data_IF_527349638935
#
_entry.id   IF_527349638935
#
_cell.length_a   1.000
_cell.length_b   1.000
_cell.length_c   1.000
_cell.angle_alpha   90.00
_cell.angle_beta   90.00
_cell.angle_gamma   90.00
#
_symmetry.space_group_name_H-M   'P 1'
#
loop_
_entity.id
_entity.type
_entity.pdbx_description
1 polymer ?
#
# COMPACT_ATOMS: atom_id res chain seq x y z
N UNK A 1 -14.56 44.66 -18.24
CA UNK A 1 -14.88 43.82 -17.98
C UNK A 1 -16.00 42.98 -19.02
N UNK A 2 -16.98 42.11 -18.30
CA UNK A 2 -18.06 41.59 -19.04
C UNK A 2 -17.97 40.25 -19.90
N UNK A 3 -16.91 39.10 -19.80
CA UNK A 3 -17.38 37.69 -20.92
C UNK A 3 -17.42 36.87 -19.96
N UNK A 4 -18.31 36.27 -19.30
CA UNK A 4 -18.08 35.30 -18.30
C UNK A 4 -20.06 35.17 -17.90
N UNK A 5 -20.70 35.32 -18.49
CA UNK A 5 -21.72 35.28 -17.27
C UNK A 5 -23.08 34.05 -18.98
N UNK A 6 -22.15 33.84 -19.76
CA UNK A 6 -22.72 32.73 -20.22
C UNK A 6 -22.98 31.26 -20.30
N UNK A 7 -22.29 30.80 -19.23
CA UNK A 7 -22.52 29.08 -18.66
C UNK A 7 -23.22 28.89 -17.70
N UNK A 8 -24.12 29.62 -16.90
CA UNK A 8 -24.10 28.54 -15.58
C UNK A 8 -25.87 28.55 -15.67
N UNK A 9 -26.69 28.94 -16.92
CA UNK A 9 -27.65 28.63 -16.87
C UNK A 9 -27.81 26.49 -17.05
N UNK A 10 -27.26 25.90 -17.65
CA UNK A 10 -27.11 24.59 -18.80
C UNK A 10 -27.07 24.00 -17.34
N UNK A 11 -26.13 24.30 -16.05
CA UNK A 11 -25.82 23.18 -15.23
C UNK A 11 -27.21 23.01 -14.78
N UNK A 12 -27.52 24.07 -13.67
CA UNK A 12 -29.08 23.71 -13.08
C UNK A 12 -30.44 22.32 -13.72
N UNK A 13 -30.89 22.50 -14.90
CA UNK A 13 -31.72 21.86 -15.86
C UNK A 13 -30.99 20.19 -15.45
N UNK A 14 -29.65 20.06 -15.75
CA UNK A 14 -29.09 18.44 -15.31
C UNK A 14 -29.16 18.28 -13.67
N UNK A 15 -29.25 19.09 -12.50
CA UNK A 15 -28.85 18.94 -11.31
C UNK A 15 -30.39 18.37 -11.02
N UNK A 16 -31.26 19.36 -11.46
CA UNK A 16 -32.53 19.00 -11.13
C UNK A 16 -33.12 17.54 -11.94
N UNK A 17 -32.91 17.36 -13.22
CA UNK A 17 -32.70 15.89 -13.71
C UNK A 17 -32.53 14.90 -12.97
N UNK A 18 -31.45 15.21 -12.22
CA UNK A 18 -30.63 13.98 -11.30
C UNK A 18 -31.15 13.60 -10.31
N UNK A 19 -31.38 14.99 -9.83
CA UNK A 19 -32.69 15.30 -8.17
C UNK A 19 -34.17 14.60 -8.19
N UNK A 20 -34.83 14.69 -8.99
CA UNK A 20 -36.14 13.96 -9.42
C UNK A 20 -35.53 13.15 -9.92
N UNK A 21 -35.49 11.90 -9.80
CA UNK A 21 -35.36 10.29 -9.81
C UNK A 21 -36.15 9.97 -10.32
N UNK A 22 -36.43 9.70 -11.69
CA UNK A 22 -37.02 9.33 -12.33
C UNK A 22 -37.08 7.73 -13.39
N UNK A 23 -36.77 7.07 -12.01
CA UNK A 23 -35.97 5.26 -12.47
C UNK A 23 -37.04 4.77 -13.66
N UNK A 24 -36.75 4.90 -15.06
CA UNK A 24 -37.24 3.78 -16.23
C UNK A 24 -35.91 2.62 -16.13
N UNK A 25 -36.90 1.60 -16.71
CA UNK A 25 -36.27 0.02 -16.32
C UNK A 25 -35.61 -0.49 -17.51
N UNK A 26 -33.99 -0.82 -17.27
CA UNK A 26 -33.69 -2.01 -18.32
C UNK A 26 -33.83 -3.19 -17.74
N UNK A 27 -33.96 -3.90 -19.50
CA UNK A 27 -34.78 -4.80 -19.75
C UNK A 27 -33.45 -6.01 -19.57
N UNK A 28 -34.37 -7.39 -19.01
CA UNK A 28 -33.84 -8.55 -18.64
C UNK A 28 -32.86 -9.42 -19.16
N UNK A 29 -33.33 -11.09 -19.11
CA UNK A 29 -32.18 -12.14 -19.32
C UNK A 29 -31.25 -12.51 -18.36
N UNK A 30 -31.44 -13.66 -17.93
CA UNK A 30 -31.55 -15.50 -18.62
C UNK A 30 -31.78 -16.49 -17.73
N UNK A 31 -32.19 -17.11 -17.01
CA UNK A 31 -31.35 -18.29 -16.39
C UNK A 31 -31.21 -19.24 -17.10
N UNK A 32 -30.90 -20.24 -15.74
CA UNK A 32 -30.83 -21.90 -15.78
C UNK A 32 -30.57 -22.38 -14.71
N UNK A 33 -31.65 -23.45 -14.34
CA UNK A 33 -31.32 -24.88 -13.33
C UNK A 33 -30.02 -25.72 -13.05
N UNK A 34 -29.62 -25.78 -12.35
CA UNK A 34 -28.33 -26.77 -11.91
C UNK A 34 -28.38 -27.52 -10.45
N UNK A 35 -29.08 -28.54 -10.31
CA UNK A 35 -29.04 -29.23 -9.41
C UNK A 35 -27.91 -30.15 -9.31
N UNK A 36 -26.74 -29.88 -8.30
CA UNK A 36 -25.98 -30.78 -8.02
C UNK A 36 -26.11 -31.19 -6.41
N UNK A 37 -26.14 -32.65 -5.97
CA UNK A 37 -26.38 -32.89 -4.97
C UNK A 37 -25.03 -33.61 -4.41
N UNK A 38 -24.91 -34.17 -3.30
CA UNK A 38 -24.41 -35.09 -2.55
C UNK A 38 -22.83 -35.05 -1.79
N UNK A 39 -22.63 -35.29 -0.77
CA UNK A 39 -21.90 -35.78 0.30
C UNK A 39 -20.57 -34.42 0.93
N UNK A 40 -19.77 -35.27 2.14
CA UNK A 40 -20.27 -35.91 3.23
C UNK A 40 -19.40 -35.06 4.91
N UNK A 41 -20.00 -34.89 5.58
CA UNK A 41 -19.89 -36.00 6.83
C UNK A 41 -18.84 -36.19 7.50
N UNK A 42 -18.32 -36.13 8.69
CA UNK A 42 -17.39 -36.07 9.55
C UNK A 42 -17.55 -34.48 10.34
N UNK A 43 -18.09 -35.31 11.82
CA UNK A 43 -17.41 -34.61 12.80
C UNK A 43 -16.51 -35.00 14.00
N UNK A 44 -16.77 -34.04 15.28
CA UNK A 44 -16.21 -34.77 16.65
C UNK A 44 -14.34 -34.00 16.63
N UNK A 45 -14.17 -33.31 17.35
CA UNK A 45 -13.74 -33.64 18.82
C UNK A 45 -12.53 -34.19 18.97
N UNK A 46 -11.41 -33.65 19.43
CA UNK A 46 -10.68 -34.00 20.63
C UNK A 46 -9.14 -33.15 21.40
N UNK A 47 -8.90 -33.64 22.34
CA UNK A 47 -8.07 -32.45 23.22
C UNK A 47 -6.77 -33.83 23.62
N UNK A 48 -5.78 -33.22 23.64
CA UNK A 48 -4.95 -33.65 24.63
C UNK A 48 -3.53 -33.24 24.49
N UNK A 49 -2.34 -33.38 25.64
CA UNK A 49 -1.13 -32.80 25.90
C UNK A 49 0.23 -33.29 26.18
N UNK A 50 1.31 -32.77 25.77
CA UNK A 50 2.67 -33.03 26.57
C UNK A 50 3.56 -32.19 26.18
N UNK A 51 4.49 -31.64 26.96
CA UNK A 51 4.81 -31.43 28.02
C UNK A 51 6.18 -32.71 27.76
N UNK A 52 7.28 -32.14 27.96
CA UNK A 52 8.59 -32.61 28.11
C UNK A 52 9.66 -31.33 27.82
N UNK A 53 10.30 -30.95 29.21
CA UNK A 53 12.19 -30.51 29.13
C UNK A 53 12.92 -32.06 29.50
N UNK A 54 14.17 -31.97 28.94
CA UNK A 54 15.31 -32.44 29.50
C UNK A 54 16.23 -31.68 28.87
N UNK A 55 17.61 -31.86 29.33
CA UNK A 55 19.30 -31.40 29.06
C UNK A 55 20.58 -32.17 29.10
N UNK A 56 20.99 -31.30 29.13
CA UNK A 56 22.97 -32.39 29.15
C UNK A 56 23.44 -32.94 27.59
N UNK A 57 24.59 -32.78 27.23
CA UNK A 57 25.80 -32.12 27.60
C UNK A 57 26.80 -32.43 26.48
N UNK A 58 28.01 -31.75 26.39
CA UNK A 58 29.44 -32.54 25.67
C UNK A 58 29.36 -32.59 24.15
N UNK A 59 30.54 -32.65 23.59
CA UNK A 59 31.41 -31.65 23.48
C UNK A 59 32.79 -31.88 22.55
N UNK A 60 32.63 -30.85 21.06
CA UNK A 60 33.21 -30.69 20.55
C UNK A 60 32.85 -31.77 19.14
N UNK A 61 33.55 -31.97 18.03
CA UNK A 61 34.69 -31.55 17.28
C UNK A 61 34.39 -30.65 15.70
N UNK A 62 35.05 -30.72 14.63
CA UNK A 62 36.53 -30.04 14.25
C UNK A 62 36.32 -28.96 13.19
N UNK A 63 37.62 -28.56 12.60
CA UNK A 63 37.41 -27.77 11.56
C UNK A 63 36.80 -28.66 9.81
N UNK A 64 36.67 -27.98 8.62
CA UNK A 64 36.77 -26.76 8.42
C UNK A 64 35.85 -25.68 7.79
N UNK A 65 35.99 -24.41 7.49
CA UNK A 65 34.91 -23.33 6.94
C UNK A 65 34.28 -24.17 5.07
N UNK A 66 33.02 -23.52 4.90
CA UNK A 66 31.83 -22.46 5.49
C UNK A 66 31.10 -22.71 4.81
N UNK A 67 29.52 -22.37 5.54
CA UNK A 67 29.02 -22.14 4.61
C UNK A 67 27.40 -21.60 5.40
N UNK A 68 26.93 -20.37 4.79
CA UNK A 68 26.03 -19.50 5.05
C UNK A 68 25.04 -19.39 6.67
N UNK A 69 25.74 -18.78 7.06
CA UNK A 69 24.91 -17.37 7.76
C UNK A 69 25.47 -16.06 7.77
N UNK A 70 25.07 -14.90 7.90
CA UNK A 70 23.42 -15.02 8.09
C UNK A 70 22.82 -13.38 8.73
N UNK A 71 22.93 -12.37 7.59
CA UNK A 71 23.18 -11.60 7.92
C UNK A 71 21.61 -10.74 8.84
N UNK A 72 21.82 -10.37 9.97
CA UNK A 72 21.22 -9.78 11.03
C UNK A 72 21.32 -8.35 10.71
N UNK A 73 20.68 -8.06 9.20
CA UNK A 73 20.93 -6.33 9.19
C UNK A 73 20.07 -6.06 10.16
N UNK A 74 20.83 -5.04 10.63
CA UNK A 74 20.47 -4.10 11.87
C UNK A 74 19.10 -3.01 11.60
N UNK A 75 18.29 -3.71 11.97
CA UNK A 75 16.90 -2.63 12.09
C UNK A 75 17.13 -1.39 13.23
N UNK A 76 18.14 -0.64 12.45
CA UNK A 76 18.23 0.64 12.87
C UNK A 76 17.35 1.49 12.92
N UNK A 77 16.46 1.80 13.71
CA UNK A 77 15.36 2.97 13.86
C UNK A 77 16.22 3.83 13.75
N UNK A 78 15.72 4.49 12.80
CA UNK A 78 16.46 6.08 12.52
C UNK A 78 16.42 7.22 13.89
N UNK A 79 17.24 7.62 14.79
CA UNK A 79 17.12 8.45 15.75
C UNK A 79 16.60 9.45 14.72
N UNK A 80 15.22 9.86 15.15
CA UNK A 80 14.93 11.29 14.51
C UNK A 80 15.91 12.45 14.86
N UNK A 81 16.49 12.64 14.25
CA UNK A 81 16.84 14.38 14.37
C UNK A 81 15.82 15.13 14.42
N UNK A 82 15.44 16.19 15.19
CA UNK A 82 14.28 17.12 15.20
C UNK A 82 15.06 17.83 14.07
N UNK A 83 14.40 18.24 13.19
CA UNK A 83 14.42 19.08 11.63
C UNK A 83 12.94 19.12 11.05
N UNK A 84 13.22 20.60 10.62
CA UNK A 84 11.91 21.08 10.14
C UNK A 84 11.29 20.67 8.92
N UNK A 85 12.16 19.23 8.60
CA UNK A 85 11.24 18.53 7.35
C UNK A 85 10.11 17.77 7.51
N UNK A 86 9.39 17.64 6.63
CA UNK A 86 7.71 16.43 7.24
C UNK A 86 7.89 15.41 7.43
N UNK A 87 7.84 14.55 8.35
CA UNK A 87 8.37 12.92 8.74
C UNK A 87 7.48 12.34 7.88
N UNK A 88 8.29 11.93 6.66
CA UNK A 88 7.47 10.57 5.67
C UNK A 88 7.87 9.21 5.88
N UNK A 89 6.96 8.21 5.55
CA UNK A 89 7.59 7.19 5.84
C UNK A 89 6.87 6.03 4.75
N UNK A 90 6.96 5.16 4.22
CA UNK A 90 6.58 4.16 3.29
C UNK A 90 5.83 3.18 4.13
N UNK A 91 4.38 3.18 3.93
CA UNK A 91 3.96 2.13 5.44
C UNK A 91 3.54 0.68 4.35
N UNK A 92 3.68 0.65 2.61
CA UNK A 92 3.32 -0.71 1.92
C UNK A 92 4.16 0.07 0.18
N UNK A 93 5.36 -0.44 0.12
CA UNK A 93 6.04 -0.35 -1.22
C UNK A 93 5.08 -1.48 -2.26
N UNK A 94 5.00 -0.63 -3.46
CA UNK A 94 4.77 -1.64 -4.87
C UNK A 94 5.50 -2.75 -4.63
N UNK A 95 4.86 -4.00 -5.39
CA UNK A 95 5.40 -5.21 -4.42
C UNK A 95 5.21 -6.26 -5.97
N UNK A 96 6.21 -7.35 -6.42
CA UNK A 96 5.75 -8.12 -7.85
C UNK A 96 5.17 -8.81 -7.41
N UNK A 97 4.19 -9.68 -8.43
CA UNK A 97 3.67 -10.94 -8.29
C UNK A 97 4.59 -12.08 -7.41
N UNK A 98 3.79 -12.55 -6.69
CA UNK A 98 4.49 -13.72 -5.48
C UNK A 98 3.82 -15.07 -5.49
N UNK A 99 3.97 -15.74 -5.69
CA UNK A 99 2.68 -17.21 -6.48
C UNK A 99 1.94 -16.67 -6.93
N UNK A 100 0.44 -16.79 -5.67
CA UNK A 100 -1.14 -16.53 -5.81
C UNK A 100 -1.00 -14.98 -5.22
N UNK A 101 -0.42 -13.94 -4.80
CA UNK A 101 -0.30 -12.73 -4.32
C UNK A 101 -0.26 -12.84 -5.71
N UNK A 102 -1.01 -11.35 -6.12
CA UNK A 102 -1.11 -10.87 -7.35
C UNK A 102 -0.08 -9.57 -6.75
N UNK A 103 0.33 -8.72 -8.19
CA UNK A 103 1.25 -7.46 -7.92
C UNK A 103 0.71 -5.93 -7.61
N UNK A 104 1.51 -5.49 -6.42
CA UNK A 104 0.30 -3.92 -5.90
C UNK A 104 1.75 -3.45 -6.77
N UNK A 105 0.94 -1.79 -7.49
CA UNK A 105 1.31 -1.21 -8.48
C UNK A 105 1.41 0.42 -7.85
N UNK A 106 1.41 -0.13 -6.53
CA UNK A 106 0.72 1.59 -5.73
C UNK A 106 1.42 1.53 -4.61
N UNK A 107 2.66 2.28 -3.89
CA UNK A 107 2.77 2.65 -2.52
C UNK A 107 1.70 3.30 -1.94
N UNK A 108 2.11 2.74 -0.31
CA UNK A 108 0.89 3.56 0.55
C UNK A 108 2.12 4.16 1.42
N UNK A 109 1.75 5.61 1.50
CA UNK A 109 2.94 6.59 2.35
C UNK A 109 2.10 6.93 3.36
N UNK A 110 2.74 7.53 4.30
CA UNK A 110 2.42 8.22 5.62
C UNK A 110 3.18 9.34 5.36
N UNK A 111 2.66 11.16 5.53
CA UNK A 111 2.95 12.22 6.15
C UNK A 111 2.26 12.58 7.35
N UNK A 112 3.59 13.13 7.94
CA UNK A 112 3.10 13.97 9.30
C UNK A 112 3.36 15.37 8.73
N UNK A 113 3.17 16.47 8.98
CA UNK A 113 2.92 17.52 9.10
C UNK A 113 3.75 18.40 10.90
N UNK A 114 4.81 18.29 10.43
CA UNK A 114 5.41 19.30 11.91
C UNK A 114 4.88 20.80 12.45
N UNK A 115 5.06 20.74 10.93
CA UNK A 115 4.82 22.94 11.44
C UNK A 115 3.40 22.74 11.80
N UNK A 116 3.21 24.61 12.22
CA UNK A 116 1.81 24.61 12.80
C UNK A 116 1.23 24.91 11.27
N UNK A 117 -0.04 25.30 10.84
CA UNK A 117 -0.91 25.79 9.71
C UNK A 117 -1.19 24.90 8.38
N UNK A 118 -1.65 25.10 7.83
CA UNK A 118 -2.03 24.60 6.58
C UNK A 118 -1.10 24.86 5.53
N UNK A 119 -0.28 23.62 4.89
CA UNK A 119 1.08 23.39 4.25
C UNK A 119 0.62 22.36 2.94
N UNK A 120 0.99 23.16 2.20
CA UNK A 120 1.25 21.60 0.64
C UNK A 120 2.42 21.49 0.76
N UNK A 121 2.34 19.81 0.50
CA UNK A 121 3.61 18.87 0.12
C UNK A 121 3.82 18.18 -1.05
N UNK A 122 4.58 18.37 -1.55
CA UNK A 122 5.09 17.22 -3.10
C UNK A 122 6.09 15.87 -2.52
N UNK A 123 5.41 15.12 -2.83
CA UNK A 123 5.69 13.64 -1.95
C UNK A 123 6.10 13.01 -3.09
N UNK A 124 7.39 12.02 -3.57
CA UNK A 124 8.05 11.58 -4.37
C UNK A 124 7.99 9.91 -4.27
N UNK A 125 8.24 9.23 -4.88
CA UNK A 125 8.48 7.97 -4.70
C UNK A 125 9.27 7.30 -5.29
N UNK A 126 10.58 6.87 -5.35
CA UNK A 126 11.62 6.38 -6.11
C UNK A 126 11.26 4.69 -5.60
N UNK A 127 10.96 4.08 -7.03
CA UNK A 127 10.57 2.85 -6.69
C UNK A 127 12.17 2.32 -7.31
N UNK A 128 12.88 1.02 -6.40
CA UNK A 128 14.05 0.95 -6.71
C UNK A 128 14.01 -0.37 -6.57
N UNK A 129 15.45 -0.96 -7.80
CA UNK A 129 15.73 -2.30 -7.78
C UNK A 129 16.41 -2.80 -6.66
N UNK A 130 16.99 -3.90 -6.95
CA UNK A 130 18.20 -4.97 -5.55
C UNK A 130 19.11 -4.23 -5.77
N UNK A 131 19.89 -3.48 -6.80
CA UNK A 131 20.96 -2.88 -6.42
C UNK A 131 20.85 -1.21 -6.51
N UNK A 132 19.88 -1.26 -5.99
CA UNK A 132 18.92 0.61 -5.36
C UNK A 132 18.77 1.16 -6.91
N UNK A 133 19.02 0.58 -8.06
CA UNK A 133 18.66 1.58 -9.18
C UNK A 133 17.13 2.30 -8.90
N UNK A 134 17.28 3.32 -9.67
CA UNK A 134 15.53 3.56 -9.84
C UNK A 134 15.06 2.58 -11.41
N UNK A 135 14.25 2.36 -10.47
CA UNK A 135 13.13 1.49 -12.04
C UNK A 135 12.02 2.08 -12.18
N UNK A 136 11.57 3.26 -11.21
CA UNK A 136 9.98 4.13 -12.04
C UNK A 136 10.13 5.22 -10.96
N UNK A 137 9.28 6.04 -11.17
CA UNK A 137 8.98 7.13 -10.00
C UNK A 137 7.36 7.12 -9.98
N UNK A 138 7.19 8.10 -9.28
CA UNK A 138 5.70 8.62 -8.96
C UNK A 138 5.90 10.40 -7.80
N UNK A 139 4.90 10.54 -8.62
CA UNK A 139 4.84 12.40 -8.16
C UNK A 139 2.89 12.80 -7.26
N UNK A 140 3.29 12.91 -5.83
CA UNK A 140 1.60 13.71 -5.59
C UNK A 140 1.72 15.11 -4.68
N UNK A 141 1.12 15.77 -4.91
CA UNK A 141 1.01 17.02 -3.91
C UNK A 141 -0.09 16.76 -3.15
N UNK A 142 -0.09 16.98 -1.93
CA UNK A 142 -1.45 17.24 -0.74
C UNK A 142 -1.16 18.20 0.16
N UNK A 143 -2.49 19.23 0.86
CA UNK A 143 -2.44 19.77 1.49
C UNK A 143 -2.85 19.05 2.72
N UNK A 144 -1.67 19.56 3.80
CA UNK A 144 -1.68 18.87 5.16
C UNK A 144 -1.42 19.74 6.31
N UNK A 145 -2.74 19.84 7.33
CA UNK A 145 -2.38 20.60 8.55
C UNK A 145 -1.65 20.36 10.18
N UNK A 146 -1.23 21.46 10.59
CA UNK A 146 0.18 20.92 11.24
C UNK A 146 -0.39 19.96 12.69
N UNK A 147 0.27 19.28 12.77
CA UNK A 147 0.20 17.63 13.58
C UNK A 147 -0.61 17.00 13.41
N UNK A 148 -1.21 16.81 12.06
CA UNK A 148 -1.74 15.77 11.35
C UNK A 148 -1.08 14.71 10.71
N UNK A 149 -1.41 13.62 10.35
CA UNK A 149 -1.06 12.19 9.72
C UNK A 149 -2.04 12.33 8.42
N UNK A 150 -1.28 12.29 7.19
CA UNK A 150 -1.78 11.59 6.09
C UNK A 150 -1.57 10.46 5.01
N UNK A 151 -2.46 9.55 5.34
CA UNK A 151 -1.78 8.58 3.95
C UNK A 151 -2.05 8.57 3.23
N UNK A 152 -1.18 8.31 1.80
CA UNK A 152 -1.40 8.52 0.91
C UNK A 152 -1.34 7.48 -0.19
N UNK A 153 -1.94 7.00 -1.53
CA UNK A 153 -1.82 6.00 -2.06
C UNK A 153 -1.37 6.88 -3.69
N UNK A 154 -0.12 6.71 -3.91
CA UNK A 154 0.92 7.01 -4.65
C UNK A 154 1.03 6.04 -6.34
N UNK A 155 1.01 5.79 -7.39
CA UNK A 155 0.33 5.13 -8.24
C UNK A 155 1.98 4.77 -8.90
N UNK A 156 2.27 3.70 -9.24
CA UNK A 156 3.81 3.97 -10.07
C UNK A 156 3.15 4.47 -11.42
N UNK A 157 3.86 5.65 -12.20
CA UNK A 157 3.80 6.09 -13.48
C UNK A 157 3.90 4.65 -14.40
N UNK A 158 4.64 3.69 -14.60
CA UNK A 158 4.66 2.59 -14.98
C UNK A 158 4.08 1.58 -14.54
N UNK A 159 3.27 0.65 -14.32
CA UNK A 159 2.93 -0.38 -13.56
C UNK A 159 3.33 -1.94 -14.25
N UNK A 160 3.81 -1.37 -15.47
CA UNK A 160 4.50 -2.78 -16.03
C UNK A 160 6.07 -3.48 -15.35
N UNK A 161 6.76 -2.08 -14.86
CA UNK A 161 7.96 -2.26 -14.48
C UNK A 161 7.85 -3.22 -13.25
N UNK A 162 6.55 -3.05 -12.25
CA UNK A 162 6.33 -3.58 -10.70
C UNK A 162 7.28 -4.86 -10.62
N UNK A 163 7.27 -5.89 -11.59
CA UNK A 163 8.38 -7.04 -11.35
C UNK A 163 9.92 -6.69 -11.04
N UNK A 164 10.08 -5.50 -11.47
CA UNK A 164 11.61 -5.41 -10.90
C UNK A 164 12.11 -4.60 -9.31
N UNK A 165 10.60 -4.32 -9.41
CA UNK A 165 10.67 -3.28 -7.75
C UNK A 165 11.27 -4.38 -6.63
N UNK A 166 12.07 -3.55 -5.85
CA UNK A 166 12.68 -4.50 -4.63
C UNK A 166 12.53 -3.75 -3.51
N UNK A 167 12.47 -2.20 -3.31
CA UNK A 167 12.33 -1.56 -2.32
C UNK A 167 11.81 0.12 -2.88
N UNK A 168 11.05 1.22 -2.13
CA UNK A 168 10.23 2.12 -2.61
C UNK A 168 11.40 3.31 -1.39
N UNK A 169 11.90 4.15 -1.99
CA UNK A 169 12.57 5.50 -1.14
C UNK A 169 11.51 6.30 -1.15
N UNK A 170 11.10 7.51 -0.17
CA UNK A 170 10.00 8.19 -0.43
C UNK A 170 10.64 9.82 0.16
N UNK A 171 10.37 10.85 -0.41
CA UNK A 171 10.88 12.33 -0.30
C UNK A 171 9.65 13.00 -0.39
N UNK A 172 9.77 14.41 0.83
CA UNK A 172 8.70 15.03 0.83
C UNK A 172 9.39 16.40 1.36
N UNK A 173 8.60 17.43 0.35
CA UNK A 173 8.99 19.07 0.47
C UNK A 173 7.83 19.53 0.92
N UNK A 174 7.93 20.90 1.80
CA UNK A 174 7.20 21.44 1.66
C UNK A 174 7.26 22.80 -0.02
N UNK A 175 5.90 23.58 -0.26
CA UNK A 175 5.58 24.54 -1.59
C UNK A 175 5.42 25.76 -1.12
#
# INVERSE_FOLDING_TARGET
MMRRQMKLAAVLVVVVLALTGFSTAGKSRGGKSGSGSSSGGGCSSSKKSNNGYRHTDYSDDDYDDSSSSGSSGSYGTPTPTASDAPAVRVIRCAAPRKGKRKAVTSSMVELRAEEPGSQEYEIDVRFLDGSGRTVDTAETTTIVDGGDVRTLTVRMESPGKVSRVKRCEVTAVAL
#
